data_IF_446428502965
#
_entry.id   IF_446428502965
#
_cell.length_a   1.000
_cell.length_b   1.000
_cell.length_c   1.000
_cell.angle_alpha   90.00
_cell.angle_beta   90.00
_cell.angle_gamma   90.00
#
_symmetry.space_group_name_H-M   'P 1'
#
loop_
_entity.id
_entity.type
_entity.pdbx_description
1 polymer ?
#
# COMPACT_ATOMS: atom_id res chain seq x y z
N UNK A 1 14.94 -1.80 14.46
CA UNK A 1 13.37 -2.89 13.91
C UNK A 1 13.04 -1.83 12.67
N UNK A 2 13.02 -2.06 11.18
CA UNK A 2 12.90 -1.53 10.56
C UNK A 2 11.43 -1.23 10.53
N UNK A 3 11.00 0.19 9.88
CA UNK A 3 9.22 0.68 10.12
C UNK A 3 9.08 0.60 8.50
N UNK A 4 7.75 0.32 8.43
CA UNK A 4 7.19 0.19 6.99
C UNK A 4 5.86 0.50 7.19
N UNK A 5 5.48 1.19 5.97
CA UNK A 5 4.34 1.83 5.66
C UNK A 5 3.49 0.91 4.52
N UNK A 6 2.17 0.29 4.67
CA UNK A 6 1.98 -0.33 3.41
C UNK A 6 0.39 0.72 3.00
N UNK A 7 0.45 1.08 1.70
CA UNK A 7 -0.11 1.99 1.29
C UNK A 7 -0.86 1.02 0.21
N UNK A 8 -2.50 0.48 0.47
CA UNK A 8 -3.22 -0.38 -0.32
C UNK A 8 -4.98 0.54 -0.36
N UNK A 9 -4.93 0.29 -1.76
CA UNK A 9 -6.87 0.98 -1.59
C UNK A 9 -7.86 -0.20 -0.23
N UNK A 10 -8.62 0.95 0.35
CA UNK A 10 -9.46 0.34 0.99
C UNK A 10 -10.75 -0.79 -0.08
N UNK A 11 -10.56 -2.10 0.47
CA UNK A 11 -11.09 -3.36 0.03
C UNK A 11 -12.69 -2.95 -0.45
N UNK A 12 -13.46 -2.41 0.20
CA UNK A 12 -15.04 -2.20 0.35
C UNK A 12 -14.81 -1.36 -0.54
N UNK A 13 -14.03 -0.26 -1.02
CA UNK A 13 -14.53 0.87 -1.63
C UNK A 13 -14.15 0.64 -3.36
N UNK A 14 -13.42 -0.71 -3.59
CA UNK A 14 -13.34 -1.52 -4.95
C UNK A 14 -14.49 -1.74 -5.92
N UNK A 15 -14.66 -1.60 -7.00
CA UNK A 15 -15.47 -1.82 -8.12
C UNK A 15 -15.10 -3.34 -8.28
N UNK A 16 -15.50 -4.22 -8.25
CA UNK A 16 -15.37 -5.38 -8.75
C UNK A 16 -15.91 -5.81 -9.46
N UNK A 17 -16.62 -5.49 -10.14
CA UNK A 17 -16.96 -5.77 -11.54
C UNK A 17 -15.87 -5.34 -12.59
N UNK A 18 -14.62 -4.24 -12.57
CA UNK A 18 -13.84 -3.72 -13.04
C UNK A 18 -13.26 -5.33 -14.16
N UNK A 19 -13.07 -5.37 -15.44
CA UNK A 19 -12.59 -6.28 -16.02
C UNK A 19 -10.95 -6.46 -15.50
N UNK A 20 -10.11 -5.43 -15.37
CA UNK A 20 -8.98 -5.57 -14.90
C UNK A 20 -8.72 -6.37 -13.95
N UNK A 21 -9.83 -6.81 -13.00
CA UNK A 21 -9.58 -7.70 -11.45
C UNK A 21 -9.79 -8.70 -11.86
N UNK A 22 -9.26 -9.74 -11.32
CA UNK A 22 -9.79 -11.41 -10.89
C UNK A 22 -10.78 -11.32 -10.81
N UNK A 23 -12.03 -12.32 -11.61
CA UNK A 23 -13.02 -12.43 -11.61
C UNK A 23 -13.62 -12.55 -10.13
N UNK A 24 -13.47 -13.32 -9.28
CA UNK A 24 -13.49 -14.25 -8.06
C UNK A 24 -12.80 -13.75 -7.19
N UNK A 25 -12.17 -12.22 -7.78
CA UNK A 25 -11.84 -11.30 -6.58
C UNK A 25 -13.14 -10.38 -5.73
N UNK A 26 -12.74 -10.90 -4.19
CA UNK A 26 -13.86 -10.17 -3.23
C UNK A 26 -13.01 -9.54 -2.39
N UNK A 27 -13.77 -8.08 -1.14
CA UNK A 27 -13.09 -7.53 -0.48
C UNK A 27 -13.19 -8.56 0.37
N UNK A 28 -13.49 -9.61 1.13
CA UNK A 28 -13.29 -10.75 2.05
C UNK A 28 -11.49 -10.99 1.59
N UNK A 29 -11.18 -11.56 0.60
CA UNK A 29 -9.98 -12.20 0.14
C UNK A 29 -8.93 -10.70 0.42
N UNK A 30 -9.42 -9.88 -0.20
CA UNK A 30 -8.40 -9.09 -0.18
C UNK A 30 -7.81 -8.58 1.62
N UNK A 31 -8.91 -8.46 2.10
CA UNK A 31 -9.00 -8.03 3.66
C UNK A 31 -7.92 -9.47 4.41
N UNK A 32 -8.70 -10.33 4.10
CA UNK A 32 -7.30 -11.67 4.81
C UNK A 32 -6.01 -11.40 4.05
N UNK A 33 -5.70 -11.64 3.02
CA UNK A 33 -5.05 -11.44 2.42
C UNK A 33 -3.69 -10.05 2.52
N UNK A 34 -4.20 -9.15 3.02
CA UNK A 34 -3.20 -8.60 4.13
C UNK A 34 -3.17 -8.55 5.65
N UNK A 35 -4.33 -9.19 6.18
CA UNK A 35 -3.55 -9.53 7.27
C UNK A 35 -2.68 -10.21 7.42
N UNK A 36 -2.49 -11.07 6.86
CA UNK A 36 -1.99 -12.30 6.61
C UNK A 36 0.00 -11.88 6.12
N UNK A 37 -0.10 -10.85 5.10
CA UNK A 37 0.80 -10.39 4.93
C UNK A 37 1.51 -9.31 5.86
N UNK A 38 0.70 -8.14 6.74
CA UNK A 38 0.82 -8.07 8.00
C UNK A 38 1.76 -8.52 9.25
N UNK A 39 1.13 -9.84 9.43
CA UNK A 39 1.24 -10.72 10.35
C UNK A 39 2.90 -11.04 10.21
N UNK A 40 3.03 -11.88 8.73
CA UNK A 40 4.02 -12.08 8.49
C UNK A 40 5.49 -11.36 8.27
N UNK A 41 5.20 -10.05 8.07
CA UNK A 41 6.26 -9.07 8.10
C UNK A 41 6.46 -8.75 9.40
N UNK A 42 5.39 -8.60 10.02
CA UNK A 42 5.44 -8.58 11.72
C UNK A 42 6.45 -9.24 12.35
N UNK A 43 6.44 -11.22 11.82
CA UNK A 43 6.97 -12.28 12.42
C UNK A 43 8.79 -12.21 11.80
N UNK A 44 8.56 -11.79 10.67
CA UNK A 44 10.23 -11.29 10.07
C UNK A 44 10.43 -9.78 11.06
N UNK A 45 10.30 -9.29 11.69
CA UNK A 45 10.99 -8.41 12.60
C UNK A 45 10.51 -7.15 12.02
N UNK A 46 9.89 -6.67 10.66
CA UNK A 46 9.64 -5.30 10.38
C UNK A 46 8.25 -4.72 11.57
N UNK A 47 8.29 -3.73 11.74
CA UNK A 47 7.61 -2.79 12.21
C UNK A 47 6.09 -2.58 11.71
N UNK A 48 5.20 -2.48 10.86
CA UNK A 48 4.15 -2.40 9.19
C UNK A 48 2.92 -1.86 10.04
N UNK A 49 2.74 -0.51 9.41
CA UNK A 49 1.83 0.31 9.53
C UNK A 49 0.91 -0.06 8.46
N UNK A 50 -0.37 -0.25 8.43
CA UNK A 50 -1.20 -0.36 6.93
C UNK A 50 -1.99 1.25 6.78
N UNK A 51 -2.21 1.69 5.69
CA UNK A 51 -2.86 2.95 5.28
C UNK A 51 -3.62 2.58 3.89
N UNK A 52 -5.06 2.82 4.58
CA UNK A 52 -6.09 2.19 3.11
C UNK A 52 -6.37 3.77 3.03
N UNK A 53 -6.36 4.03 0.96
CA UNK A 53 -7.29 4.97 0.42
C UNK A 53 -8.86 4.54 -0.15
N UNK A 54 -9.80 5.12 0.52
CA UNK A 54 -10.92 4.76 -0.27
C UNK A 54 -10.77 4.93 -1.71
N UNK A 55 -11.23 4.44 -2.52
CA UNK A 55 -11.59 4.97 -4.34
C UNK A 55 -11.85 5.88 -4.49
N UNK A 56 -11.80 7.15 -5.37
CA UNK A 56 -11.85 8.08 -5.97
C UNK A 56 -11.34 9.03 -5.28
N UNK A 57 -11.11 8.62 -3.60
CA UNK A 57 -10.22 10.09 -3.19
C UNK A 57 -9.16 10.71 -3.43
N UNK A 58 -9.37 12.24 -3.21
CA UNK A 58 -8.24 13.32 -3.83
C UNK A 58 -7.63 14.21 -2.59
N UNK A 59 -7.90 13.74 -1.62
CA UNK A 59 -7.21 14.35 -0.52
C UNK A 59 -6.55 13.72 0.19
N UNK A 60 -5.22 13.56 0.03
CA UNK A 60 -4.07 13.23 0.74
C UNK A 60 -3.58 13.69 2.27
N UNK A 61 -4.13 14.54 2.56
CA UNK A 61 -3.76 14.86 3.94
C UNK A 61 -3.46 14.28 5.02
N UNK A 62 -4.87 12.78 5.31
CA UNK A 62 -4.47 12.15 6.46
C UNK A 62 -3.03 11.18 5.53
N UNK A 63 -2.81 10.70 4.75
CA UNK A 63 -1.90 10.30 4.31
C UNK A 63 -0.35 11.19 4.82
N UNK A 64 -0.44 12.27 4.23
CA UNK A 64 0.78 13.18 4.66
C UNK A 64 0.83 13.18 5.81
N UNK A 65 0.16 13.45 7.14
CA UNK A 65 -0.02 13.33 8.70
C UNK A 65 0.31 11.80 8.78
N UNK A 66 0.25 10.84 8.71
CA UNK A 66 0.98 9.43 8.93
C UNK A 66 2.46 9.74 8.76
N UNK A 67 2.79 10.22 7.39
CA UNK A 67 4.20 10.65 7.22
C UNK A 67 5.16 11.18 7.71
N UNK A 68 4.96 12.31 7.77
CA UNK A 68 5.12 13.51 8.95
C UNK A 68 5.20 12.99 10.67
N UNK A 69 4.10 12.05 11.19
CA UNK A 69 3.55 12.02 12.00
C UNK A 69 4.58 10.65 12.92
N UNK A 70 5.48 9.88 11.81
CA UNK A 70 5.94 9.22 11.83
C UNK A 70 7.48 8.64 10.87
N UNK A 71 9.12 8.07 11.15
CA UNK A 71 9.57 8.04 10.15
C UNK A 71 9.85 6.26 10.00
N UNK A 72 9.10 6.05 8.46
CA UNK A 72 9.52 5.08 8.01
C UNK A 72 10.58 4.68 7.20
N UNK A 73 11.24 3.47 7.28
CA UNK A 73 12.13 3.18 6.47
C UNK A 73 12.29 2.96 5.32
N UNK A 74 10.98 2.42 4.76
CA UNK A 74 10.08 2.25 3.41
C UNK A 74 8.78 2.33 3.46
N UNK A 75 8.09 2.62 2.44
CA UNK A 75 6.77 2.85 2.25
C UNK A 75 6.36 1.86 1.11
N UNK A 76 5.61 1.10 1.21
CA UNK A 76 5.06 0.03 0.23
C UNK A 76 3.64 0.31 -0.18
N UNK A 77 4.00 0.70 -1.68
CA UNK A 77 2.60 1.20 -2.82
C UNK A 77 1.89 0.06 -3.30
N UNK A 78 1.30 -0.13 -2.99
CA UNK A 78 0.35 -1.64 -3.26
C UNK A 78 -0.09 -2.08 -4.87
N UNK A 79 -0.50 -2.77 -5.36
CA UNK A 79 -0.04 -3.20 -6.96
C UNK A 79 -1.54 -2.85 -6.67
N UNK A 80 -2.89 -3.01 -6.23
CA UNK A 80 -3.74 -2.57 -6.27
C UNK A 80 -4.29 -0.99 -6.36
N UNK A 81 -3.42 -0.08 -5.99
CA UNK A 81 -2.78 1.42 -6.33
C UNK A 81 -2.35 1.09 -7.95
N UNK A 82 -0.96 1.08 -7.74
CA UNK A 82 -0.03 1.48 -9.26
C UNK A 82 -1.04 0.54 -10.12
N UNK A 83 -1.03 -0.85 -10.46
CA UNK A 83 -1.49 -1.50 -11.37
C UNK A 83 -3.55 -1.24 -12.12
N UNK A 84 -3.73 -0.22 -11.52
CA UNK A 84 -5.46 -0.51 -11.55
C UNK A 84 -5.17 0.69 -12.21
N UNK A 85 -6.06 0.43 -13.29
CA UNK A 85 -5.93 2.07 -14.40
C UNK A 85 -6.75 3.09 -13.99
N UNK A 86 -7.98 2.69 -13.09
CA UNK A 86 -8.78 3.88 -12.62
C UNK A 86 -8.30 4.87 -11.44
N UNK A 87 -6.96 3.93 -10.81
CA UNK A 87 -6.07 4.41 -9.61
C UNK A 87 -4.78 4.97 -10.31
N UNK A 88 -5.27 5.22 -11.68
CA UNK A 88 -3.40 6.20 -12.02
C UNK A 88 -3.91 7.45 -11.28
N UNK A 89 -4.54 8.08 -11.77
CA UNK A 89 -4.23 9.85 -10.79
C UNK A 89 -3.72 10.13 -9.49
N UNK A 90 -4.74 8.79 -8.51
CA UNK A 90 -4.46 8.41 -7.35
C UNK A 90 -2.79 7.69 -6.99
N UNK A 91 -2.58 6.97 -7.93
CA UNK A 91 -0.92 6.82 -7.96
C UNK A 91 0.30 7.50 -7.77
N UNK A 92 -0.34 8.42 -8.98
CA UNK A 92 0.19 10.25 -8.88
C UNK A 92 0.54 10.89 -7.65
N UNK A 93 -0.54 10.95 -7.00
CA UNK A 93 -0.89 11.52 -6.05
C UNK A 93 -0.30 11.05 -4.61
N UNK A 94 -0.36 9.80 -4.32
CA UNK A 94 0.67 9.08 -3.41
C UNK A 94 1.86 9.14 -3.24
N UNK A 95 2.67 8.82 -4.38
CA UNK A 95 4.21 9.02 -5.31
C UNK A 95 4.59 10.29 -4.83
N UNK A 96 3.96 11.64 -5.14
CA UNK A 96 4.23 12.34 -4.42
C UNK A 96 4.03 13.38 -3.34
N UNK A 97 2.97 12.71 -2.51
CA UNK A 97 3.18 12.69 -0.86
C UNK A 97 4.01 12.26 -0.73
N UNK A 98 4.65 11.07 -0.76
CA UNK A 98 5.75 10.07 -0.29
C UNK A 98 6.91 11.08 -0.32
N UNK A 99 7.21 11.11 -1.65
CA UNK A 99 8.17 11.86 -2.22
C UNK A 99 8.15 13.20 -0.76
N UNK A 100 7.47 14.00 -0.96
CA UNK A 100 7.29 15.04 -0.32
C UNK A 100 7.54 14.68 1.55
N UNK A 101 6.93 14.12 2.04
CA UNK A 101 6.67 14.33 3.62
C UNK A 101 7.75 12.40 3.75
N UNK A 102 7.95 11.49 3.29
CA UNK A 102 8.93 10.89 3.65
C UNK A 102 10.36 10.34 2.72
N UNK A 103 10.73 11.68 2.45
CA UNK A 103 11.95 11.95 1.75
C UNK A 103 13.41 10.53 1.68
N UNK A 104 13.65 10.01 3.03
CA UNK A 104 14.36 9.29 3.13
C UNK A 104 14.09 8.00 3.37
N UNK A 105 12.85 7.58 3.03
CA UNK A 105 12.30 6.07 3.01
C UNK A 105 12.10 5.55 1.57
N UNK A 106 12.53 4.50 1.41
CA UNK A 106 12.58 3.89 0.33
C UNK A 106 10.97 3.17 -0.16
N UNK A 107 10.68 4.06 -1.43
CA UNK A 107 9.25 3.80 -2.07
C UNK A 107 9.43 2.66 -2.74
N UNK A 108 8.77 1.69 -2.41
CA UNK A 108 8.97 0.03 -3.06
C UNK A 108 7.32 -0.05 -3.51
N UNK A 109 7.74 -1.40 -4.05
CA UNK A 109 6.28 -1.41 -5.10
C UNK A 109 6.67 -3.38 -4.97
N UNK A 110 5.25 -4.14 -4.68
CA UNK A 110 5.17 -4.99 -5.02
C UNK A 110 4.53 -5.50 -6.29
N UNK A 111 4.73 -6.84 -7.16
CA UNK A 111 4.54 -7.29 -8.49
C UNK A 111 2.64 -8.11 -7.84
N UNK A 112 2.33 -8.72 -6.75
CA UNK A 112 1.46 -9.40 -6.39
C UNK A 112 1.56 -9.34 -5.12
N UNK A 113 0.11 -9.47 -5.05
CA UNK A 113 -0.30 -9.41 -3.16
C UNK A 113 0.83 -10.33 -2.47
N UNK A 114 1.61 -11.81 -2.88
CA UNK A 114 2.20 -12.14 -2.37
C UNK A 114 3.81 -11.91 -2.11
N UNK A 115 4.02 -10.89 -3.00
CA UNK A 115 5.55 -10.94 -2.69
C UNK A 115 5.74 -9.56 -2.09
N UNK A 116 5.24 -8.85 -0.96
CA UNK A 116 5.53 -8.14 -0.73
C UNK A 116 6.63 -8.12 0.49
N UNK A 117 6.93 -9.25 1.23
CA UNK A 117 8.51 -9.07 1.64
C UNK A 117 9.51 -9.22 0.65
N UNK A 118 9.21 -9.88 -0.15
CA UNK A 118 10.19 -10.15 -1.17
C UNK A 118 10.54 -8.45 -1.54
N UNK A 119 9.47 -8.16 -1.64
CA UNK A 119 9.81 -6.39 -2.37
C UNK A 119 10.55 -5.79 -1.38
N UNK A 120 9.84 -5.77 -0.06
CA UNK A 120 10.60 -5.04 1.02
C UNK A 120 12.37 -5.48 1.62
N UNK A 121 12.54 -6.92 1.40
CA UNK A 121 14.25 -7.17 1.35
C UNK A 121 14.60 -6.44 0.30
N UNK A 122 14.29 -6.35 -0.95
CA UNK A 122 15.22 -5.97 -2.09
C UNK A 122 15.63 -4.33 -2.01
N UNK A 123 15.14 -3.40 -0.86
CA UNK A 123 15.65 -2.13 -0.27
C UNK A 123 15.84 -1.90 1.09
N UNK A 124 15.06 -3.05 1.66
CA UNK A 124 15.39 -3.16 3.23
C UNK A 124 16.20 -3.83 3.81
#
# INVERSE_FOLDING_TARGET
MKKVLFIGMNPKTIDFTNPELPKDLTSAIIEKGTIATLNKLNASGYQTDLFLIDTGTTDLSQLAGQLTGKKYDGVVVGNGIRGVKVNFITFEQVINVVHTYARNAKIIFNSLPTDTEESIKRWL
#
